data_IF_412805852216
#
_entry.id   IF_412805852216
#
_cell.length_a   1.000
_cell.length_b   1.000
_cell.length_c   1.000
_cell.angle_alpha   90.00
_cell.angle_beta   90.00
_cell.angle_gamma   90.00
#
_symmetry.space_group_name_H-M   'P 1'
#
loop_
_entity.id
_entity.type
_entity.pdbx_description
1 polymer ?
#
# COMPACT_ATOMS: atom_id res chain seq x y z
N UNK A 1 15.49 -1.74 15.85
CA UNK A 1 15.03 -1.35 14.41
C UNK A 1 13.80 -2.73 13.92
N UNK A 2 12.96 -2.42 12.88
CA UNK A 2 11.73 -3.49 12.81
C UNK A 2 12.71 -4.22 11.88
N UNK A 3 12.01 -5.10 11.80
CA UNK A 3 12.08 -6.45 11.17
C UNK A 3 11.00 -6.85 10.64
N UNK A 4 10.86 -7.50 8.91
CA UNK A 4 9.94 -7.84 8.33
C UNK A 4 9.20 -9.40 9.07
N UNK A 5 8.48 -9.72 9.62
CA UNK A 5 8.34 -11.52 10.06
C UNK A 5 7.45 -12.05 8.66
N UNK A 6 6.43 -11.09 8.20
CA UNK A 6 5.08 -11.76 7.46
C UNK A 6 4.81 -10.64 6.17
N UNK A 7 4.28 -11.09 5.19
CA UNK A 7 4.02 -10.42 4.35
C UNK A 7 2.69 -11.00 3.21
N UNK A 8 1.84 -10.71 3.44
CA UNK A 8 0.30 -11.53 2.85
C UNK A 8 -0.38 -9.72 2.14
N UNK A 9 -0.88 -10.49 0.94
CA UNK A 9 -1.53 -9.83 -0.17
C UNK A 9 -2.66 -9.28 0.94
N UNK A 10 -3.39 -8.05 0.78
CA UNK A 10 -4.33 -7.42 1.07
C UNK A 10 -5.58 -7.40 0.07
N UNK A 11 -7.04 -8.43 0.45
CA UNK A 11 -7.98 -8.23 0.09
C UNK A 11 -8.57 -6.93 -0.56
N UNK A 12 -9.19 -6.57 -1.81
CA UNK A 12 -9.71 -5.57 -2.48
C UNK A 12 -10.74 -4.98 -1.29
N UNK A 13 -10.61 -3.86 -1.23
CA UNK A 13 -11.22 -2.94 -0.65
C UNK A 13 -10.56 -1.93 0.50
N UNK A 14 -9.14 -2.16 0.57
CA UNK A 14 -8.51 -1.96 1.74
C UNK A 14 -7.63 -0.26 1.00
N UNK A 15 -7.82 1.16 1.46
CA UNK A 15 -7.48 2.00 1.02
C UNK A 15 -5.94 2.27 2.25
N UNK A 16 -5.14 3.09 1.86
CA UNK A 16 -4.42 4.01 2.77
C UNK A 16 -4.90 5.90 2.13
N UNK A 17 -5.34 6.25 3.55
CA UNK A 17 -5.51 7.33 3.16
C UNK A 17 -4.16 8.51 3.55
N UNK A 18 -3.62 8.98 2.96
CA UNK A 18 -2.73 10.42 3.20
C UNK A 18 -3.56 11.59 2.70
N UNK A 19 -2.73 12.88 3.44
CA UNK A 19 -3.35 13.80 3.32
C UNK A 19 -2.21 14.45 2.53
N UNK A 20 -2.36 15.00 1.08
CA UNK A 20 -1.30 15.24 0.10
C UNK A 20 -1.39 17.12 0.12
N UNK A 21 -2.48 18.30 0.66
CA UNK A 21 -2.06 19.24 0.69
C UNK A 21 -3.28 19.64 1.88
N UNK A 22 -2.88 21.02 2.35
CA UNK A 22 -3.89 21.41 3.70
C UNK A 22 -5.84 21.32 3.07
N UNK A 23 -5.86 20.46 3.43
CA UNK A 23 -7.17 19.92 3.26
C UNK A 23 -7.56 18.92 1.89
N UNK A 24 -6.59 18.64 1.45
CA UNK A 24 -7.01 17.31 0.51
C UNK A 24 -6.28 15.86 1.18
N UNK A 25 -7.15 15.17 0.46
CA UNK A 25 -6.58 13.57 0.96
C UNK A 25 -6.52 13.10 -0.54
N UNK A 26 -6.08 11.97 -0.71
CA UNK A 26 -5.87 11.10 -1.41
C UNK A 26 -5.37 9.62 -0.95
N UNK A 27 -6.46 8.50 -1.66
CA UNK A 27 -6.41 7.64 -1.31
C UNK A 27 -5.91 6.64 -2.76
N UNK A 28 -4.90 5.29 -1.76
CA UNK A 28 -3.90 4.60 -2.40
C UNK A 28 -5.06 3.11 -1.95
N UNK A 29 -5.19 2.22 -3.00
CA UNK A 29 -5.46 0.48 -2.75
C UNK A 29 -3.91 0.05 -1.50
N UNK A 30 -4.61 -0.65 -0.77
CA UNK A 30 -3.53 -1.36 -0.58
C UNK A 30 -3.72 -2.60 -1.01
N UNK A 31 -2.15 -2.88 -1.47
CA UNK A 31 -1.48 -4.17 -1.77
C UNK A 31 -1.30 -5.25 -1.04
N UNK A 32 -0.60 -4.59 0.03
CA UNK A 32 0.18 -5.37 0.90
C UNK A 32 -0.27 -5.53 2.57
N UNK A 33 -0.34 -6.28 3.36
CA UNK A 33 -0.29 -6.75 4.69
C UNK A 33 1.06 -7.19 5.42
N UNK A 34 1.53 -5.69 6.11
CA UNK A 34 3.17 -6.69 6.56
C UNK A 34 2.95 -6.55 8.17
N UNK A 35 3.91 -7.90 8.68
CA UNK A 35 3.66 -7.77 9.91
C UNK A 35 5.38 -7.12 10.25
N UNK A 36 5.49 -5.97 11.27
CA UNK A 36 6.97 -5.94 11.79
C UNK A 36 7.02 -6.30 13.06
N UNK A 37 8.25 -6.80 13.72
CA UNK A 37 8.75 -6.83 14.55
C UNK A 37 9.75 -6.27 15.07
N UNK A 38 9.90 -5.19 16.59
CA UNK A 38 10.75 -4.54 16.40
C UNK A 38 12.01 -6.12 17.11
N UNK A 39 13.54 -5.47 16.81
CA UNK A 39 14.51 -6.24 17.15
C UNK A 39 14.90 -7.35 18.40
N UNK A 40 14.55 -6.33 19.39
CA UNK A 40 14.27 -6.72 20.60
C UNK A 40 13.27 -7.55 21.49
N UNK A 41 12.24 -7.93 20.33
CA UNK A 41 11.23 -8.76 20.29
C UNK A 41 10.03 -8.01 21.52
N UNK A 42 10.30 -6.92 21.47
CA UNK A 42 9.45 -5.69 22.56
C UNK A 42 7.70 -5.55 22.01
N UNK A 43 7.93 -5.59 20.65
CA UNK A 43 6.71 -5.02 20.06
C UNK A 43 6.47 -5.41 18.53
N UNK A 44 4.94 -5.94 18.27
CA UNK A 44 4.68 -6.05 17.33
C UNK A 44 4.16 -5.26 16.43
N UNK A 45 3.68 -4.74 15.28
CA UNK A 45 2.93 -3.96 14.52
C UNK A 45 2.43 -4.79 13.04
N UNK A 46 1.14 -4.53 12.75
CA UNK A 46 0.67 -4.38 11.23
C UNK A 46 0.39 -3.53 10.95
N UNK A 47 1.15 -2.41 9.72
CA UNK A 47 0.85 -1.97 8.26
C UNK A 47 0.33 -2.86 7.07
N UNK A 48 -0.13 -1.68 6.25
CA UNK A 48 -0.23 -2.06 4.70
C UNK A 48 0.47 -0.59 3.94
N UNK A 49 0.61 -1.73 3.05
CA UNK A 49 1.46 -0.68 2.25
C UNK A 49 0.58 -1.01 0.71
N UNK A 50 0.85 0.53 0.04
CA UNK A 50 -0.40 1.25 -0.68
C UNK A 50 0.38 0.28 -2.20
N UNK A 51 -0.36 0.92 -2.93
CA UNK A 51 0.03 0.50 -4.41
C UNK A 51 1.25 1.48 -4.83
N UNK A 52 1.31 2.78 -3.95
CA UNK A 52 2.84 3.16 -4.88
C UNK A 52 4.20 3.02 -3.91
N UNK A 53 4.23 2.03 -2.69
CA UNK A 53 5.09 1.26 -1.84
C UNK A 53 5.09 2.26 -0.36
N UNK A 54 4.00 3.17 -0.51
CA UNK A 54 3.85 4.02 0.58
C UNK A 54 3.40 3.34 2.06
N UNK A 55 3.88 3.17 3.00
CA UNK A 55 3.47 2.74 4.37
C UNK A 55 3.66 3.71 5.54
N UNK A 56 2.62 3.98 6.79
CA UNK A 56 3.18 4.96 7.54
C UNK A 56 4.71 4.70 8.43
N UNK A 57 5.18 5.93 8.56
CA UNK A 57 6.54 5.85 9.40
C UNK A 57 7.38 5.04 8.61
N UNK A 58 7.85 5.37 6.92
CA UNK A 58 8.79 4.48 5.46
C UNK A 58 9.15 6.50 5.76
N UNK A 59 10.84 6.33 5.53
CA UNK A 59 11.35 7.35 5.49
C UNK A 59 11.24 8.01 3.66
N UNK A 60 11.09 6.96 3.03
CA UNK A 60 10.57 6.82 1.24
C UNK A 60 9.31 7.63 0.78
N UNK A 61 8.91 7.91 2.09
CA UNK A 61 7.60 8.31 1.48
C UNK A 61 7.16 9.39 1.00
N UNK A 62 6.23 9.70 -0.11
CA UNK A 62 6.13 10.95 -1.05
C UNK A 62 6.49 12.36 0.26
N UNK A 63 6.81 12.98 0.15
CA UNK A 63 7.30 14.35 0.72
C UNK A 63 6.20 15.25 0.72
N UNK A 64 5.64 15.60 2.07
CA UNK A 64 4.70 16.76 2.44
C UNK A 64 3.36 15.24 2.93
N UNK A 65 3.93 13.74 2.29
CA UNK A 65 2.83 13.20 2.36
C UNK A 65 2.61 12.90 4.03
N UNK A 66 1.34 13.00 4.75
CA UNK A 66 0.79 12.46 5.98
C UNK A 66 -0.31 11.33 6.23
N UNK A 67 0.25 10.39 6.90
CA UNK A 67 -0.30 9.06 6.99
C UNK A 67 -2.27 9.78 7.47
N UNK A 68 -2.69 9.30 7.03
CA UNK A 68 -3.90 10.01 8.07
C UNK A 68 -4.80 8.44 8.78
N UNK A 69 -5.18 7.57 7.94
CA UNK A 69 -5.73 6.70 7.93
C UNK A 69 -5.67 5.26 7.39
N UNK A 70 -5.99 4.11 7.63
CA UNK A 70 -6.65 2.92 6.80
C UNK A 70 -8.24 3.02 6.47
N UNK A 71 -8.69 2.81 5.14
CA UNK A 71 -10.03 2.97 5.23
C UNK A 71 -10.22 1.74 4.30
N UNK A 72 -11.60 0.85 4.94
CA UNK A 72 -12.20 -0.10 4.17
C UNK A 72 -13.66 0.25 3.63
N UNK A 73 -13.64 -0.10 2.00
CA UNK A 73 -14.85 0.17 1.43
C UNK A 73 -14.61 -1.60 0.25
N UNK A 74 -16.27 -2.15 0.95
CA UNK A 74 -16.43 -3.18 -0.15
C UNK A 74 -16.43 -2.96 -1.24
N UNK A 75 -15.65 -3.83 -2.29
CA UNK A 75 -15.56 -3.74 -3.43
C UNK A 75 -17.18 -3.54 -4.75
N UNK A 76 -18.38 -3.94 -3.96
CA UNK A 76 -19.40 -3.48 -4.21
C UNK A 76 -19.95 -1.94 -4.58
N UNK A 77 -19.61 -0.96 -3.33
CA UNK A 77 -19.11 0.41 -2.93
C UNK A 77 -18.51 1.16 -4.11
N UNK A 78 -18.10 0.39 -4.80
CA UNK A 78 -16.54 1.19 -5.66
C UNK A 78 -15.58 1.67 -4.77
N UNK A 79 -14.65 2.46 -5.12
CA UNK A 79 -13.49 3.02 -4.74
C UNK A 79 -14.06 4.48 -3.63
N UNK A 80 -12.93 4.82 -3.09
CA UNK A 80 -13.33 6.36 -2.63
C UNK A 80 -13.30 7.47 -3.58
N UNK A 81 -14.25 8.47 -3.19
CA UNK A 81 -14.09 9.49 -4.06
C UNK A 81 -12.72 10.08 -4.24
N UNK A 82 -11.60 10.16 -3.34
CA UNK A 82 -10.41 10.42 -3.15
C UNK A 82 -9.52 9.35 -3.91
N UNK A 83 -9.88 8.23 -4.24
CA UNK A 83 -9.27 7.14 -4.88
C UNK A 83 -7.83 7.33 -6.03
N UNK A 84 -6.47 7.51 -6.14
CA UNK A 84 -6.07 7.72 -7.43
C UNK A 84 -6.68 6.38 -8.22
N UNK A 85 -6.55 6.89 -9.33
CA UNK A 85 -6.48 6.21 -10.28
C UNK A 85 -5.83 4.95 -10.69
N UNK A 86 -5.84 3.29 -10.73
CA UNK A 86 -5.03 2.67 -11.19
C UNK A 86 -3.92 3.25 -12.32
N UNK A 87 -2.47 3.71 -11.91
CA UNK A 87 -1.59 4.08 -13.35
C UNK A 87 -1.86 2.95 -13.98
N UNK A 88 -2.35 3.23 -15.65
CA UNK A 88 -2.21 2.44 -17.19
C UNK A 88 -0.97 1.82 -16.73
N UNK A 89 -0.68 0.77 -16.24
CA UNK A 89 0.22 0.04 -16.54
C UNK A 89 0.20 -0.58 -18.06
N UNK A 90 1.38 -0.22 -18.99
CA UNK A 90 1.24 -0.84 -20.17
C UNK A 90 1.31 -2.54 -20.13
N UNK A 91 0.48 -3.24 -20.81
CA UNK A 91 0.43 -4.25 -20.20
C UNK A 91 1.38 -5.13 -20.30
N UNK A 92 1.97 -6.14 -19.41
CA UNK A 92 3.19 -6.87 -19.45
C UNK A 92 4.07 -7.75 -20.29
N UNK A 93 4.92 -6.66 -21.25
CA UNK A 93 5.08 -7.36 -22.69
C UNK A 93 5.55 -8.94 -22.40
N UNK A 94 5.24 -9.76 -23.28
CA UNK A 94 5.75 -10.86 -23.11
C UNK A 94 7.34 -10.88 -22.88
N UNK A 95 7.56 -11.74 -22.30
CA UNK A 95 9.00 -12.06 -22.03
C UNK A 95 9.27 -13.31 -22.92
N UNK A 96 10.67 -13.32 -23.29
CA UNK A 96 11.11 -14.76 -24.01
C UNK A 96 10.29 -15.93 -23.43
N UNK A 97 9.71 -16.45 -24.46
CA UNK A 97 9.01 -17.87 -23.86
C UNK A 97 10.37 -19.26 -24.01
N UNK A 98 10.59 -19.27 -22.60
CA UNK A 98 11.40 -20.54 -22.05
C UNK A 98 11.31 -21.59 -22.82
N UNK A 99 9.96 -22.14 -23.02
CA UNK A 99 9.14 -23.78 -23.01
C UNK A 99 10.24 -24.24 -24.10
N UNK A 100 11.14 -23.58 -25.40
CA UNK A 100 11.19 -23.84 -26.61
C UNK A 100 12.94 -24.20 -26.43
N UNK A 101 13.21 -25.02 -25.23
CA UNK A 101 14.49 -25.24 -25.23
C UNK A 101 14.89 -26.85 -25.05
#
# INVERSE_FOLDING_TARGET
>A
MKRIVEIVPARPGWYARWRVEPGGTRCYPVSLWVLLEETDGTGREVIGVDCVGQWPGADDNEVGGEFVRYLFQTPDSGAPADAEPPATVPGRVAGPDLRAV
#
